data_IF_503981153911
#
_entry.id   IF_503981153911
#
_cell.length_a   1.000
_cell.length_b   1.000
_cell.length_c   1.000
_cell.angle_alpha   90.00
_cell.angle_beta   90.00
_cell.angle_gamma   90.00
#
_symmetry.space_group_name_H-M   'P 1'
#
loop_
_entity.id
_entity.type
_entity.pdbx_description
1 polymer ?
#
# COMPACT_ATOMS: atom_id res chain seq x y z
N UNK A 1 1.58 -26.86 7.31
CA UNK A 1 2.69 -26.73 7.80
C UNK A 1 2.76 -25.29 8.29
N UNK A 2 2.80 -24.78 9.77
CA UNK A 2 3.36 -23.32 10.10
C UNK A 2 2.16 -22.93 10.93
N UNK A 3 0.84 -23.69 11.29
CA UNK A 3 0.38 -23.69 12.22
C UNK A 3 0.12 -23.85 13.65
N UNK A 4 1.63 -24.63 14.01
CA UNK A 4 2.12 -24.83 14.93
C UNK A 4 3.47 -24.73 15.30
N UNK A 5 3.49 -24.14 16.46
CA UNK A 5 4.95 -23.81 17.17
C UNK A 5 5.26 -24.79 18.01
N UNK A 6 6.37 -25.38 18.00
CA UNK A 6 7.08 -26.36 18.71
C UNK A 6 7.79 -25.49 19.72
N UNK A 7 7.83 -25.07 20.96
CA UNK A 7 8.72 -24.70 21.85
C UNK A 7 9.18 -25.60 22.59
N UNK A 8 11.00 -26.16 22.57
CA UNK A 8 11.94 -26.77 23.26
C UNK A 8 11.46 -26.73 24.59
N UNK A 9 11.26 -27.37 24.99
CA UNK A 9 10.62 -27.84 26.67
C UNK A 9 9.53 -27.41 27.34
N UNK A 10 8.65 -26.55 26.23
CA UNK A 10 7.08 -26.16 26.57
C UNK A 10 5.94 -26.72 25.80
N UNK A 11 6.04 -27.88 24.95
CA UNK A 11 5.22 -28.04 24.19
C UNK A 11 4.76 -27.63 22.90
N UNK A 12 3.76 -28.04 22.08
CA UNK A 12 3.52 -27.28 20.98
C UNK A 12 2.01 -26.54 20.95
N UNK A 13 2.22 -25.78 20.41
CA UNK A 13 1.07 -24.86 20.63
C UNK A 13 0.83 -24.16 19.03
N UNK A 14 -0.47 -23.94 19.08
CA UNK A 14 -1.51 -23.06 17.81
C UNK A 14 -1.06 -21.88 17.61
N UNK A 15 -0.20 -21.28 16.51
CA UNK A 15 0.11 -19.87 15.86
C UNK A 15 -1.57 -19.23 15.94
N UNK A 16 -1.22 -18.41 16.85
CA UNK A 16 -2.32 -17.23 16.80
C UNK A 16 -2.68 -15.94 15.52
N UNK A 17 -1.48 -16.41 14.45
CA UNK A 17 -1.05 -15.55 13.70
C UNK A 17 -1.03 -16.72 12.62
N UNK A 18 -1.70 -16.75 11.94
CA UNK A 18 -1.93 -18.09 10.41
C UNK A 18 -1.48 -17.22 9.36
N UNK A 19 -1.40 -16.24 9.26
CA UNK A 19 -1.08 -14.66 7.88
C UNK A 19 0.49 -14.78 7.91
N UNK A 20 1.36 -14.99 8.74
CA UNK A 20 2.63 -14.78 8.47
C UNK A 20 3.09 -16.22 7.75
N UNK A 21 2.21 -17.25 8.32
CA UNK A 21 2.69 -18.36 6.90
C UNK A 21 2.51 -18.65 5.72
N UNK A 22 1.52 -17.50 5.11
CA UNK A 22 1.37 -16.71 3.69
C UNK A 22 2.15 -15.99 3.29
N UNK A 23 2.12 -14.94 4.13
CA UNK A 23 3.34 -13.64 3.99
C UNK A 23 4.65 -14.02 3.18
N UNK A 24 5.16 -14.71 3.93
CA UNK A 24 6.85 -15.19 3.58
C UNK A 24 7.22 -15.80 2.25
N UNK A 25 6.16 -16.93 1.48
CA UNK A 25 6.82 -17.35 0.56
C UNK A 25 5.62 -16.52 -0.26
N UNK A 26 4.95 -15.55 -0.58
CA UNK A 26 4.38 -14.70 -1.23
C UNK A 26 5.21 -13.52 -1.21
N UNK A 27 5.88 -13.12 -0.20
CA UNK A 27 7.23 -12.34 -0.73
C UNK A 27 7.87 -12.48 -1.22
N UNK A 28 8.70 -13.92 -0.80
CA UNK A 28 9.78 -14.39 -1.32
C UNK A 28 9.51 -14.38 -2.94
N UNK A 29 8.56 -15.00 -3.40
CA UNK A 29 7.72 -14.65 -4.93
C UNK A 29 8.37 -13.80 -5.11
N UNK A 30 7.75 -12.50 -4.84
CA UNK A 30 7.24 -11.18 -5.08
C UNK A 30 8.94 -10.13 -5.62
N UNK A 31 10.21 -10.70 -4.66
CA UNK A 31 11.28 -10.00 -4.01
C UNK A 31 11.95 -10.52 -5.17
N UNK A 32 12.00 -11.60 -6.30
CA UNK A 32 12.79 -11.62 -7.42
C UNK A 32 12.15 -11.72 -8.74
N UNK A 33 11.13 -10.64 -8.59
CA UNK A 33 11.02 -9.72 -10.01
C UNK A 33 10.22 -8.90 -10.02
N UNK A 34 10.56 -8.07 -10.88
CA UNK A 34 10.59 -6.70 -10.93
C UNK A 34 9.55 -6.31 -11.33
N UNK A 35 8.45 -6.95 -12.41
CA UNK A 35 7.41 -6.85 -12.74
C UNK A 35 6.51 -7.09 -11.72
N UNK A 36 6.38 -8.00 -10.60
CA UNK A 36 5.23 -8.15 -9.77
C UNK A 36 4.97 -7.25 -8.63
N UNK A 37 5.54 -5.92 -9.27
CA UNK A 37 5.04 -4.59 -8.71
C UNK A 37 3.62 -4.59 -8.99
N UNK A 38 3.61 -4.61 -10.62
CA UNK A 38 2.44 -4.03 -11.34
C UNK A 38 1.21 -5.20 -11.09
N UNK A 39 1.60 -6.75 -10.84
CA UNK A 39 0.67 -7.79 -9.96
C UNK A 39 -0.04 -6.75 -9.03
N UNK A 40 0.98 -7.02 -7.73
CA UNK A 40 0.61 -6.59 -6.98
C UNK A 40 -0.42 -5.22 -6.78
N UNK A 41 -0.06 -4.34 -7.92
CA UNK A 41 -1.04 -2.79 -7.88
C UNK A 41 -2.84 -3.28 -8.70
N UNK A 42 -2.35 -4.38 -9.64
CA UNK A 42 -3.64 -5.10 -9.94
C UNK A 42 -4.60 -5.94 -8.91
N UNK A 43 -4.30 -6.82 -7.74
CA UNK A 43 -4.82 -7.14 -6.66
C UNK A 43 -4.92 -6.17 -5.60
N UNK A 44 -4.23 -5.47 -5.36
CA UNK A 44 -5.05 -3.78 -4.89
C UNK A 44 -5.90 -3.50 -5.23
N UNK A 45 -5.98 -3.10 -6.53
CA UNK A 45 -7.23 -2.91 -7.55
C UNK A 45 -8.77 -3.48 -7.17
N UNK A 46 -8.23 -4.78 -7.12
CA UNK A 46 -9.78 -5.73 -6.64
C UNK A 46 -10.07 -5.48 -4.97
N UNK A 47 -9.47 -5.26 -4.28
CA UNK A 47 -9.15 -5.41 -2.65
C UNK A 47 -9.63 -4.17 -2.14
N UNK A 48 -8.66 -2.67 -2.35
CA UNK A 48 -8.90 -1.71 -2.08
C UNK A 48 -10.29 -0.87 -2.59
N UNK A 49 -10.17 -1.04 -3.76
CA UNK A 49 -11.29 -0.59 -4.08
C UNK A 49 -12.84 -0.77 -3.54
N UNK A 50 -13.08 -2.72 -3.13
CA UNK A 50 -14.16 -3.44 -2.46
C UNK A 50 -14.05 -2.80 -1.06
N UNK A 51 -13.09 -2.68 -0.59
CA UNK A 51 -12.72 -2.50 0.98
C UNK A 51 -13.19 -0.99 1.05
N UNK A 52 -12.76 -0.10 0.54
CA UNK A 52 -13.49 1.56 0.76
C UNK A 52 -14.94 1.51 0.10
N UNK A 53 -15.65 0.45 -0.60
CA UNK A 53 -17.05 0.12 -0.84
C UNK A 53 -17.84 0.03 0.05
N UNK A 54 -17.02 -1.38 0.97
CA UNK A 54 -17.94 -1.58 1.99
C UNK A 54 -17.85 -0.70 3.24
N UNK A 55 -16.82 -0.03 3.40
CA UNK A 55 -16.31 0.69 4.54
C UNK A 55 -17.22 1.85 4.70
N UNK A 56 -17.84 2.34 3.03
CA UNK A 56 -18.63 3.43 3.19
C UNK A 56 -20.01 3.00 3.40
N UNK A 57 -20.18 1.53 3.10
CA UNK A 57 -21.63 0.99 3.08
C UNK A 57 -21.77 0.64 4.80
N UNK A 58 -20.84 0.03 5.61
CA UNK A 58 -21.47 -0.92 6.53
C UNK A 58 -20.65 -0.24 7.76
N UNK A 59 -19.51 0.69 7.53
CA UNK A 59 -18.75 1.37 8.75
C UNK A 59 -19.83 2.03 9.62
N UNK A 60 -19.73 1.44 10.89
CA UNK A 60 -20.25 2.42 12.23
C UNK A 60 -19.49 3.77 12.29
N UNK A 61 -20.38 3.97 13.08
CA UNK A 61 -19.84 5.53 13.14
C UNK A 61 -18.29 5.66 14.25
N UNK A 62 -17.81 4.74 15.00
CA UNK A 62 -16.79 4.42 15.61
C UNK A 62 -15.70 3.96 14.72
N UNK A 63 -16.09 3.35 13.64
CA UNK A 63 -15.37 2.69 12.44
C UNK A 63 -14.99 4.36 11.57
N UNK A 64 -16.32 4.94 11.48
CA UNK A 64 -15.56 6.48 10.46
C UNK A 64 -14.66 7.54 11.50
N UNK A 65 -14.87 7.53 12.70
CA UNK A 65 -14.20 8.18 13.77
C UNK A 65 -12.74 7.67 13.57
N UNK A 66 -12.46 6.89 13.33
CA UNK A 66 -11.00 5.96 13.75
C UNK A 66 -10.48 6.23 12.18
N UNK A 67 -11.25 6.15 10.82
CA UNK A 67 -10.94 6.10 9.50
C UNK A 67 -10.44 7.67 9.72
N UNK A 68 -11.48 8.56 10.53
CA UNK A 68 -11.15 10.23 10.22
C UNK A 68 -9.69 10.76 11.14
N UNK A 69 -9.55 9.67 12.39
CA UNK A 69 -8.23 9.84 12.99
C UNK A 69 -7.14 9.45 12.36
N UNK A 70 -7.13 8.29 11.14
CA UNK A 70 -6.05 8.02 10.86
C UNK A 70 -5.90 8.85 9.51
N UNK A 71 -6.36 9.44 8.59
CA UNK A 71 -6.58 10.28 7.46
C UNK A 71 -6.06 11.52 8.14
N UNK A 72 -6.15 11.92 9.10
CA UNK A 72 -5.67 13.01 10.04
C UNK A 72 -3.95 12.53 10.40
N UNK A 73 -3.86 12.21 10.41
CA UNK A 73 -2.44 11.66 10.84
C UNK A 73 -1.67 11.28 9.46
N UNK A 74 -2.20 10.62 8.54
CA UNK A 74 -1.21 10.91 7.42
C UNK A 74 -1.23 12.63 6.10
N UNK A 75 -2.10 13.64 7.24
CA UNK A 75 -1.85 14.90 6.42
C UNK A 75 -0.89 15.35 7.65
N UNK A 76 -0.89 15.28 9.10
CA UNK A 76 -0.23 15.70 9.65
C UNK A 76 1.29 15.29 9.37
N UNK A 77 2.03 13.88 8.78
CA UNK A 77 2.96 13.49 8.48
C UNK A 77 3.41 14.13 7.23
N UNK A 78 2.76 14.56 6.26
CA UNK A 78 2.98 14.94 4.88
C UNK A 78 3.16 16.55 5.31
N UNK A 79 2.68 17.19 5.70
CA UNK A 79 3.08 18.79 6.28
C UNK A 79 4.19 18.38 6.79
N UNK A 80 5.02 17.37 7.90
CA UNK A 80 5.92 17.53 8.09
C UNK A 80 7.25 17.08 7.25
N UNK A 81 6.99 16.22 6.38
CA UNK A 81 7.76 16.27 5.24
C UNK A 81 8.39 15.04 5.86
N UNK A 82 7.67 14.27 6.84
CA UNK A 82 8.10 13.06 7.51
C UNK A 82 7.81 11.72 6.60
N UNK A 83 8.31 11.42 5.19
CA UNK A 83 8.63 10.31 4.74
C UNK A 83 8.18 8.89 4.89
N UNK A 84 9.13 8.42 6.18
CA UNK A 84 8.49 7.31 7.33
C UNK A 84 7.17 7.03 7.70
N UNK A 85 6.94 8.36 8.36
CA UNK A 85 5.64 8.23 9.32
C UNK A 85 4.45 8.18 8.41
N UNK A 86 4.53 9.15 6.98
CA UNK A 86 3.44 9.39 5.91
C UNK A 86 3.18 7.98 5.45
N UNK A 87 4.63 7.41 5.62
CA UNK A 87 4.46 5.59 4.56
C UNK A 87 3.84 4.55 5.49
N UNK A 88 3.71 5.02 6.85
CA UNK A 88 3.31 4.11 8.08
C UNK A 88 1.91 4.21 8.29
N UNK A 89 1.68 6.04 8.09
CA UNK A 89 0.20 6.44 8.10
C UNK A 89 -0.89 6.13 7.18
N UNK A 90 -0.43 5.98 6.09
CA UNK A 90 -1.20 5.30 4.82
C UNK A 90 -1.47 4.05 4.60
N UNK A 91 -0.42 3.17 5.41
CA UNK A 91 -0.49 1.64 5.19
C UNK A 91 -1.53 1.22 6.41
N UNK A 92 -1.69 2.04 7.69
CA UNK A 92 -2.57 2.00 8.76
C UNK A 92 -3.86 2.02 8.33
N UNK A 93 -3.95 3.37 7.93
CA UNK A 93 -5.13 3.78 6.59
C UNK A 93 -5.84 2.47 6.04
N UNK A 94 -4.93 1.96 5.72
CA UNK A 94 -5.71 0.85 4.45
C UNK A 94 -6.10 -0.18 5.36
N UNK A 95 -5.61 -0.58 6.41
CA UNK A 95 -5.93 -1.32 7.56
C UNK A 95 -7.38 -1.06 8.15
N UNK A 96 -7.13 0.08 8.58
CA UNK A 96 -8.39 0.65 9.18
C UNK A 96 -10.22 0.89 8.53
N UNK A 97 -9.79 1.01 7.05
CA UNK A 97 -10.54 1.21 5.94
C UNK A 97 -11.14 -0.38 5.70
N UNK A 98 -10.03 -1.42 5.75
CA UNK A 98 -10.54 -2.63 5.75
C UNK A 98 -10.91 -3.57 6.47
N UNK A 99 -11.07 -2.92 7.37
CA UNK A 99 -11.29 -3.62 9.00
C UNK A 99 -12.74 -3.19 8.75
N UNK A 100 -13.03 -1.48 8.47
CA UNK A 100 -13.99 -1.20 8.61
C UNK A 100 -14.90 -1.44 7.21
N UNK A 101 -15.21 -2.22 6.70
CA UNK A 101 -15.78 -3.00 5.26
C UNK A 101 -16.51 -4.13 6.01
N UNK A 102 -16.00 -4.59 7.60
CA UNK A 102 -16.62 -5.70 8.17
C UNK A 102 -16.80 -7.20 7.21
N UNK A 103 -15.84 -7.23 6.84
CA UNK A 103 -15.23 -8.56 5.68
C UNK A 103 -13.78 -9.40 6.26
N UNK A 104 -14.20 -10.17 7.42
CA UNK A 104 -12.87 -10.98 7.87
C UNK A 104 -12.14 -11.73 6.51
N UNK A 105 -12.43 -12.02 5.51
CA UNK A 105 -11.67 -12.72 4.58
C UNK A 105 -10.63 -11.43 3.75
N UNK A 106 -11.57 -10.44 3.11
CA UNK A 106 -10.84 -9.23 2.87
C UNK A 106 -9.66 -8.88 3.84
N UNK A 107 -9.90 -8.62 5.02
CA UNK A 107 -8.94 -7.77 5.68
C UNK A 107 -7.81 -9.06 6.01
N UNK A 108 -8.35 -10.88 6.13
CA UNK A 108 -6.73 -11.37 5.89
C UNK A 108 -5.98 -11.44 4.60
N UNK A 109 -7.03 -10.77 3.35
CA UNK A 109 -5.94 -11.24 2.35
C UNK A 109 -4.84 -10.12 2.45
N UNK A 110 -5.31 -8.66 2.67
CA UNK A 110 -4.07 -7.86 3.32
C UNK A 110 -3.90 -7.54 3.68
N UNK A 111 -3.90 -8.57 4.82
CA UNK A 111 -3.02 -8.46 5.81
C UNK A 111 -1.65 -8.98 5.45
N UNK A 112 -2.34 -9.97 5.00
CA UNK A 112 -1.24 -10.87 4.23
C UNK A 112 -0.19 -10.16 3.61
N UNK A 113 -0.72 -9.05 2.49
CA UNK A 113 0.10 -8.42 1.30
C UNK A 113 1.28 -7.31 2.39
N UNK A 114 0.61 -6.69 3.28
CA UNK A 114 1.04 -5.70 4.77
C UNK A 114 2.81 -5.59 4.28
N UNK A 115 3.48 -6.63 4.18
CA UNK A 115 4.95 -6.55 4.00
C UNK A 115 5.77 -5.62 2.71
N UNK A 116 4.72 -6.50 1.29
CA UNK A 116 5.00 -5.90 0.17
C UNK A 116 4.18 -4.47 0.12
N UNK A 117 3.14 -4.32 1.06
CA UNK A 117 2.68 -2.90 0.86
C UNK A 117 3.42 -2.05 1.63
N UNK A 118 3.91 -2.40 2.15
CA UNK A 118 5.26 -1.73 3.13
C UNK A 118 6.29 -0.91 2.56
N UNK A 119 6.73 -1.92 1.71
CA UNK A 119 8.03 -1.89 0.48
C UNK A 119 7.50 -0.92 -0.75
N UNK A 120 6.51 -1.34 -1.20
CA UNK A 120 5.86 -0.53 -2.19
C UNK A 120 5.75 0.99 -1.67
N UNK A 121 5.13 1.19 -0.76
CA UNK A 121 4.23 2.84 -0.45
C UNK A 121 5.63 3.07 -0.30
N UNK A 122 6.70 2.94 0.72
CA UNK A 122 7.92 3.77 0.94
C UNK A 122 8.23 4.10 -0.41
N UNK A 123 9.02 2.77 -1.11
CA UNK A 123 9.35 3.36 -2.37
C UNK A 123 8.74 4.24 -3.60
N UNK A 124 7.53 4.15 -3.18
CA UNK A 124 6.87 5.29 -4.48
C UNK A 124 7.00 6.53 -3.53
N UNK A 125 6.76 6.84 -2.26
CA UNK A 125 6.84 8.32 -1.44
C UNK A 125 8.12 8.71 -1.82
N UNK A 126 9.88 7.79 -1.72
CA UNK A 126 10.41 8.65 -1.89
C UNK A 126 10.44 8.86 -3.78
N UNK A 127 10.23 8.23 -4.58
CA UNK A 127 10.13 8.99 -5.97
C UNK A 127 8.91 10.57 -5.94
N UNK A 128 8.13 10.49 -5.51
CA UNK A 128 6.71 11.35 -4.89
C UNK A 128 7.52 12.37 -4.58
N UNK A 129 8.17 12.18 -3.52
CA UNK A 129 8.84 13.05 -2.89
C UNK A 129 9.66 14.05 -3.68
N UNK A 130 10.24 13.69 -4.68
CA UNK A 130 11.03 14.50 -5.79
C UNK A 130 10.46 15.24 -6.57
N UNK A 131 8.64 15.01 -6.63
CA UNK A 131 7.71 15.05 -8.22
C UNK A 131 6.21 15.68 -7.05
N UNK A 132 6.82 17.49 -6.59
CA UNK A 132 5.91 18.29 -5.85
C UNK A 132 4.16 17.96 -6.40
N UNK A 133 3.89 18.00 -7.60
CA UNK A 133 2.84 17.96 -8.68
C UNK A 133 2.45 16.26 -8.05
N UNK A 134 2.94 15.72 -8.22
CA UNK A 134 2.51 14.32 -8.21
C UNK A 134 2.28 13.97 -7.00
N UNK A 135 3.03 14.50 -5.86
CA UNK A 135 2.92 14.28 -4.49
C UNK A 135 1.09 15.01 -4.15
N UNK A 136 1.28 16.17 -4.47
CA UNK A 136 -0.45 16.76 -4.24
C UNK A 136 -1.40 15.62 -4.96
N UNK A 137 -1.03 15.81 -5.77
CA UNK A 137 -2.22 14.74 -6.51
C UNK A 137 -2.74 13.49 -5.73
N UNK A 138 -1.78 12.58 -5.20
CA UNK A 138 -1.80 11.48 -4.42
C UNK A 138 -2.15 11.78 -3.20
N UNK A 139 -2.32 12.88 -2.56
CA UNK A 139 -2.88 13.49 -1.35
C UNK A 139 -4.11 13.67 -1.92
N UNK A 140 -4.34 14.26 -2.85
CA UNK A 140 -5.88 15.10 -3.30
C UNK A 140 -6.64 13.70 -3.20
N UNK A 141 -6.27 12.87 -3.99
CA UNK A 141 -6.84 11.44 -4.27
C UNK A 141 -7.17 10.84 -3.04
N UNK A 142 -6.17 10.72 -2.40
CA UNK A 142 -6.79 9.73 -0.80
C UNK A 142 -7.90 10.52 0.13
N UNK A 143 -7.37 11.94 -0.24
CA UNK A 143 -8.79 12.67 0.71
C UNK A 143 -10.04 12.62 -0.50
N UNK A 144 -9.86 12.30 -1.78
CA UNK A 144 -11.40 12.20 -2.15
C UNK A 144 -11.97 10.60 -1.99
N UNK A 145 -11.17 9.39 -1.38
CA UNK A 145 -11.67 8.35 -0.92
C UNK A 145 -11.71 8.27 0.66
N UNK A 146 -11.24 8.98 1.46
CA UNK A 146 -11.72 9.30 2.83
C UNK A 146 -13.10 10.46 2.95
N UNK A 147 -13.47 11.33 1.73
CA UNK A 147 -14.75 11.74 1.88
C UNK A 147 -15.61 11.10 1.67
N UNK A 148 -15.53 10.16 0.08
CA UNK A 148 -16.69 9.32 -0.26
C UNK A 148 -17.00 8.65 1.29
N UNK A 149 -16.01 7.95 1.51
CA UNK A 149 -16.34 6.47 2.97
C UNK A 149 -17.07 7.29 3.77
N UNK A 150 -16.89 8.57 4.25
CA UNK A 150 -17.46 9.37 5.38
C UNK A 150 -18.67 9.80 5.51
N UNK A 151 -18.94 10.52 3.87
CA UNK A 151 -20.21 11.15 3.02
C UNK A 151 -21.57 9.61 2.89
N UNK A 152 -20.63 8.17 3.14
CA UNK A 152 -21.44 6.97 3.20
C UNK A 152 -21.80 7.20 1.86
N UNK A 153 -21.02 6.95 0.62
CA UNK A 153 -21.18 6.84 -0.49
C UNK A 153 -20.08 5.48 -1.51
N UNK A 154 -20.83 4.42 -1.43
CA UNK A 154 -19.54 3.85 -1.36
C UNK A 154 -19.24 3.51 -2.94
N UNK A 155 -20.01 3.34 -4.08
CA UNK A 155 -19.83 3.52 -5.24
C UNK A 155 -19.11 4.86 -5.79
N UNK A 156 -18.94 5.85 -4.63
CA UNK A 156 -17.88 7.04 -5.15
C UNK A 156 -16.61 6.69 -4.37
N UNK A 157 -16.79 5.86 -3.46
CA UNK A 157 -15.56 5.58 -2.21
C UNK A 157 -14.75 4.37 -3.36
N UNK A 158 -14.79 3.55 -4.34
CA UNK A 158 -14.89 2.77 -5.13
C UNK A 158 -13.96 3.27 -5.88
N UNK A 159 -14.72 4.08 -6.88
CA UNK A 159 -14.31 4.48 -8.31
C UNK A 159 -13.62 5.72 -7.53
N UNK A 160 -13.36 6.97 -6.53
CA UNK A 160 -12.13 7.06 -6.31
C UNK A 160 -10.72 6.33 -5.72
N UNK A 161 -11.04 5.10 -5.23
CA UNK A 161 -9.31 4.28 -5.11
C UNK A 161 -9.30 3.71 -6.03
N UNK A 162 -10.08 3.43 -7.47
CA UNK A 162 -10.02 2.74 -8.94
C UNK A 162 -8.52 4.28 -9.21
N UNK A 163 -9.19 5.29 -9.66
CA UNK A 163 -8.86 6.33 -9.33
C UNK A 163 -7.27 6.86 -9.01
N UNK A 164 -7.25 6.62 -7.84
CA UNK A 164 -5.69 6.72 -7.04
C UNK A 164 -4.68 5.65 -7.60
N UNK A 165 -5.24 4.36 -7.64
CA UNK A 165 -4.71 3.18 -8.11
C UNK A 165 -3.89 3.13 -9.23
N UNK A 166 -4.98 3.78 -10.01
CA UNK A 166 -4.33 4.07 -11.62
C UNK A 166 -3.16 5.14 -11.37
N UNK A 167 -3.55 6.19 -10.94
CA UNK A 167 -2.40 7.34 -10.96
C UNK A 167 -1.27 6.69 -10.19
N UNK A 168 -1.43 5.51 -8.99
CA UNK A 168 -0.21 5.10 -9.15
C UNK A 168 0.13 4.11 -9.96
N UNK A 169 -0.15 3.58 -10.42
CA UNK A 169 0.31 2.80 -12.08
C UNK A 169 1.08 3.29 -12.53
N UNK A 170 0.79 5.08 -12.90
CA UNK A 170 1.12 6.00 -14.00
C UNK A 170 2.50 6.12 -12.96
N UNK A 171 2.79 6.62 -11.68
CA UNK A 171 3.74 6.54 -10.58
C UNK A 171 4.59 5.71 -11.28
N UNK A 172 4.75 4.33 -11.15
CA UNK A 172 5.53 3.28 -11.20
C UNK A 172 6.41 2.93 -12.29
N UNK A 173 5.30 3.26 -13.64
CA UNK A 173 5.59 3.02 -15.05
C UNK A 173 6.93 4.38 -15.02
N UNK A 174 6.77 5.32 -14.61
CA UNK A 174 7.69 6.61 -14.65
C UNK A 174 8.96 6.18 -13.75
N UNK A 175 8.84 5.64 -12.56
CA UNK A 175 9.89 5.17 -11.75
C UNK A 175 10.78 4.12 -12.62
N UNK A 176 9.69 3.26 -13.26
CA UNK A 176 10.71 1.88 -13.94
C UNK A 176 11.44 2.84 -15.35
N UNK A 177 10.76 3.78 -16.01
CA UNK A 177 11.37 4.14 -16.65
C UNK A 177 13.00 5.05 -16.65
N UNK A 178 12.47 5.90 -15.37
CA UNK A 178 14.13 6.72 -14.84
C UNK A 178 15.22 5.70 -14.59
N UNK A 179 14.51 4.21 -13.84
CA UNK A 179 15.56 3.52 -13.20
C UNK A 179 16.27 2.83 -14.62
N UNK A 180 15.33 2.32 -15.60
CA UNK A 180 16.04 1.91 -17.11
C UNK A 180 16.93 3.40 -17.99
N UNK A 181 16.70 4.40 -18.27
CA UNK A 181 17.38 5.73 -18.24
C UNK A 181 18.57 5.95 -17.49
N UNK A 182 18.89 5.50 -16.09
CA UNK A 182 19.93 5.59 -15.24
C UNK A 182 20.67 4.54 -15.62
N UNK A 183 20.46 3.45 -15.38
CA UNK A 183 21.49 1.99 -15.51
C UNK A 183 21.71 2.01 -17.31
N UNK A 184 21.59 3.04 -18.47
CA UNK A 184 21.57 3.04 -19.63
C UNK A 184 23.32 4.13 -19.25
N UNK A 185 22.44 4.97 -18.95
CA UNK A 185 23.51 5.99 -18.85
C UNK A 185 24.78 5.33 -18.22
N UNK A 186 24.93 4.82 -17.11
CA UNK A 186 25.96 3.94 -16.08
C UNK A 186 26.62 3.26 -17.26
N UNK A 187 26.17 2.12 -18.11
CA UNK A 187 26.75 1.56 -19.00
C UNK A 187 27.50 1.87 -19.85
N UNK A 188 26.95 2.99 -20.42
CA UNK A 188 27.98 3.98 -21.46
C UNK A 188 28.99 4.68 -21.03
N UNK A 189 29.12 5.43 -19.73
CA UNK A 189 30.21 5.34 -18.92
C UNK A 189 31.06 4.44 -18.52
N UNK A 190 30.61 3.38 -18.26
CA UNK A 190 31.50 2.16 -17.80
C UNK A 190 32.38 1.49 -19.07
N UNK A 191 31.15 1.62 -20.18
CA UNK A 191 32.14 0.83 -21.40
C UNK A 191 33.14 2.59 -21.96
N UNK A 192 32.94 3.25 -21.83
CA UNK A 192 33.85 4.78 -22.30
C UNK A 192 34.77 5.29 -21.16
N UNK A 193 35.48 5.23 -20.86
CA UNK A 193 35.57 5.81 -19.20
C UNK A 193 36.71 6.87 -20.02
N UNK A 194 36.99 6.99 -21.05
CA UNK A 194 38.05 7.71 -21.77
C UNK A 194 37.48 9.19 -22.51
N UNK A 195 36.50 8.75 -22.74
CA UNK A 195 35.21 10.22 -23.44
C UNK A 195 34.67 11.51 -22.05
N UNK A 196 35.34 11.42 -21.46
CA UNK A 196 35.06 12.36 -20.19
C UNK A 196 36.00 12.97 -19.19
#
# INVERSE_FOLDING_TARGET
KGFLLRRQGGGTFVQDNLWQSFSDPLAQLLSGHPESQFDLLETRHALEGIAAYYAALRGTDDDLERIKASHARIIDAHDKGDIAAESDAVLQYQLIVTEAAHNVVLLHLLRCMVPMLEQNIRQNFEFLYTRKEMLTAVSEHRTQIYQAIINREPEAAREASHRHLAFIEDVLLDMSREHTRRERSLRRLQQHPDLF
#
